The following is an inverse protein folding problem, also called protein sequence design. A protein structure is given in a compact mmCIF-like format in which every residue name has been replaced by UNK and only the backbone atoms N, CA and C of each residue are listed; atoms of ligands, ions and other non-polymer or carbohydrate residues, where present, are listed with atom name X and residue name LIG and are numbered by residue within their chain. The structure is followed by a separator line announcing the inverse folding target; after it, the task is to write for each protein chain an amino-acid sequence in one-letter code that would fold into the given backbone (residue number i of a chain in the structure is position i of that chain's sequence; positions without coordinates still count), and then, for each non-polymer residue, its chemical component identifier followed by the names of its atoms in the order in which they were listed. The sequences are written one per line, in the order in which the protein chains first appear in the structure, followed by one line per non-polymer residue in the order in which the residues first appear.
data_IF_498635007948
#
_entry.id   IF_498635007948
#
_cell.length_a   1.000
_cell.length_b   1.000
_cell.length_c   1.000
_cell.angle_alpha   90.00
_cell.angle_beta   90.00
_cell.angle_gamma   90.00
#
_symmetry.space_group_name_H-M   'P 1'
#
loop_
_entity.id
_entity.type
_entity.pdbx_description
1 polymer ?
#
# COMPACT_ATOMS: atom_id res chain seq x y z
N UNK A 1 2.54 -3.87 39.54
CA UNK A 1 2.24 -3.77 38.11
C UNK A 1 2.31 -2.60 37.22
N UNK A 2 3.81 -2.76 36.26
CA UNK A 2 3.69 -1.96 35.31
C UNK A 2 2.00 -1.12 34.26
N UNK A 3 2.24 -0.31 34.11
CA UNK A 3 1.48 0.16 33.31
C UNK A 3 1.32 -0.89 31.71
N UNK A 4 0.04 -1.63 31.25
CA UNK A 4 0.65 -1.65 29.68
C UNK A 4 1.11 -1.06 28.81
N UNK A 5 1.69 -1.29 28.21
CA UNK A 5 2.35 -0.64 26.69
C UNK A 5 2.07 -0.50 25.40
N UNK A 6 1.49 0.23 24.62
CA UNK A 6 0.58 0.29 23.64
C UNK A 6 1.29 0.25 22.63
N UNK A 7 1.40 -0.58 21.35
CA UNK A 7 2.43 0.04 19.94
C UNK A 7 1.74 0.78 19.14
N UNK A 8 3.11 1.85 19.24
CA UNK A 8 2.45 2.97 18.15
C UNK A 8 1.60 2.59 17.03
N UNK A 9 0.44 3.67 16.67
CA UNK A 9 0.50 3.75 15.15
C UNK A 9 1.35 3.93 14.34
N UNK A 10 0.99 3.63 13.11
CA UNK A 10 2.35 3.34 11.85
C UNK A 10 1.01 3.42 10.21
N UNK A 11 0.83 4.38 9.91
CA UNK A 11 0.10 4.32 8.90
C UNK A 11 0.65 3.71 7.31
N UNK A 12 -0.42 2.56 7.08
CA UNK A 12 -0.35 1.51 6.38
C UNK A 12 0.40 0.14 7.33
N UNK A 13 0.68 -0.08 8.18
CA UNK A 13 0.99 -1.04 9.24
C UNK A 13 0.46 -1.43 9.63
N UNK A 14 0.25 -2.48 10.30
CA UNK A 14 -0.27 -3.38 11.42
C UNK A 14 0.59 -3.73 12.53
N UNK A 15 0.97 -3.73 13.84
CA UNK A 15 2.19 -4.05 14.67
C UNK A 15 1.17 -5.69 15.14
N UNK A 16 2.42 -7.00 14.70
CA UNK A 16 2.36 -7.93 15.38
C UNK A 16 1.62 -8.31 16.78
N UNK A 17 1.85 -7.21 17.52
CA UNK A 17 1.40 -7.45 18.96
C UNK A 17 1.37 -6.06 19.16
N UNK A 18 -0.02 -5.45 19.63
CA UNK A 18 -0.95 -4.90 20.24
C UNK A 18 -0.55 -3.87 21.49
N UNK A 19 -0.25 -4.34 22.34
CA UNK A 19 -0.04 -4.74 23.48
C UNK A 19 0.74 -5.30 24.50
N UNK A 20 1.55 -5.09 25.28
CA UNK A 20 2.56 -5.77 25.94
C UNK A 20 1.75 -5.17 27.30
N UNK A 21 2.04 -6.39 28.09
CA UNK A 21 1.65 -6.19 29.72
C UNK A 21 2.56 -6.84 30.37
N UNK A 22 2.65 -5.97 31.41
CA UNK A 22 3.28 -6.33 32.17
C UNK A 22 3.04 -6.53 33.84
N UNK A 23 2.05 -7.62 34.27
CA UNK A 23 1.55 -7.81 35.09
C UNK A 23 2.22 -8.75 36.10
N UNK A 24 2.63 -8.42 37.69
CA UNK A 24 3.13 -9.40 38.34
C UNK A 24 4.82 -9.84 37.96
N UNK A 25 5.19 -8.37 37.45
CA UNK A 25 7.13 -8.14 37.81
C UNK A 25 7.35 -8.09 39.10
N UNK A 26 8.14 -8.98 39.79
CA UNK A 26 9.04 -8.71 40.71
C UNK A 26 10.16 -7.87 41.31
N UNK A 27 9.99 -7.06 42.09
CA UNK A 27 11.14 -5.86 42.41
C UNK A 27 12.54 -6.27 41.71
N UNK A 28 13.09 -7.40 41.56
CA UNK A 28 14.32 -7.43 41.17
C UNK A 28 14.47 -8.32 40.02
N UNK A 29 13.40 -7.81 39.39
CA UNK A 29 13.54 -8.83 37.70
C UNK A 29 13.77 -7.65 36.99
N UNK A 30 14.54 -8.59 35.84
CA UNK A 30 15.57 -7.75 34.98
C UNK A 30 14.46 -7.27 33.98
N UNK A 31 15.13 -6.26 33.25
CA UNK A 31 14.18 -5.36 32.09
C UNK A 31 13.80 -6.85 31.14
N UNK A 32 11.96 -5.96 30.48
CA UNK A 32 11.79 -6.91 29.46
C UNK A 32 11.65 -5.81 28.59
N UNK A 33 12.53 -6.49 27.61
CA UNK A 33 12.56 -5.90 26.06
C UNK A 33 11.70 -6.37 25.24
N UNK A 34 11.00 -5.82 24.21
CA UNK A 34 9.94 -6.38 23.39
C UNK A 34 10.40 -5.74 21.78
N UNK A 35 10.78 -6.69 20.80
CA UNK A 35 10.66 -5.93 20.02
C UNK A 35 9.52 -6.48 19.02
N UNK A 36 8.64 -5.55 18.41
CA UNK A 36 7.41 -5.52 17.58
C UNK A 36 7.99 -5.32 16.22
N UNK A 37 7.37 -6.76 15.52
CA UNK A 37 7.21 -6.16 14.03
C UNK A 37 6.40 -5.79 13.54
N UNK A 38 6.13 -5.01 12.87
CA UNK A 38 5.38 -4.65 11.91
C UNK A 38 4.57 -4.97 10.34
N UNK A 39 3.34 -5.37 10.10
CA UNK A 39 3.36 -6.20 9.13
C UNK A 39 2.35 -4.80 8.30
N UNK A 40 2.77 -4.79 6.58
CA UNK A 40 2.18 -4.15 5.77
C UNK A 40 1.14 -4.34 5.76
N UNK A 41 0.15 -3.20 5.71
CA UNK A 41 -1.42 -3.36 5.58
C UNK A 41 -1.77 -3.69 4.11
N UNK A 42 -2.68 -4.43 3.77
CA UNK A 42 -3.19 -4.56 2.33
C UNK A 42 -4.25 -3.43 1.53
N UNK A 43 -3.18 -2.91 0.71
CA UNK A 43 -3.34 -2.22 -0.43
C UNK A 43 -4.59 -2.48 -2.15
N UNK A 44 -5.17 -1.04 -2.58
CA UNK A 44 -5.58 -1.22 -3.84
C UNK A 44 -5.09 -0.32 -4.38
N UNK A 45 -5.41 -0.46 -5.71
CA UNK A 45 -5.40 0.76 -6.32
C UNK A 45 -5.98 0.39 -8.16
N UNK A 46 -6.47 1.23 -8.48
CA UNK A 46 -7.25 1.55 -10.27
C UNK A 46 -6.48 2.14 -10.58
N UNK A 47 -6.43 1.47 -11.99
CA UNK A 47 -5.94 2.25 -13.25
C UNK A 47 -7.23 2.47 -14.02
N UNK A 48 -7.44 3.73 -14.99
CA UNK A 48 -8.98 3.84 -16.15
C UNK A 48 -8.03 4.16 -16.86
N UNK A 49 -8.52 3.80 -18.07
CA UNK A 49 -8.03 4.41 -19.43
C UNK A 49 -9.11 4.61 -20.07
N UNK A 50 -9.52 6.41 -19.93
CA UNK A 50 -10.40 6.99 -20.70
C UNK A 50 -10.16 7.60 -22.07
N UNK A 51 -11.00 7.55 -22.90
CA UNK A 51 -11.60 8.04 -24.26
C UNK A 51 -11.61 9.36 -23.75
N UNK A 52 -10.85 10.44 -24.16
CA UNK A 52 -10.91 11.39 -23.69
C UNK A 52 -11.66 12.52 -24.66
N UNK A 53 -12.20 12.36 -25.54
CA UNK A 53 -13.06 12.47 -26.55
C UNK A 53 -14.60 12.46 -25.83
N UNK A 54 -14.53 11.18 -25.12
CA UNK A 54 -16.19 11.07 -25.10
C UNK A 54 -16.39 10.48 -24.18
N UNK A 55 -15.39 11.00 -23.28
CA UNK A 55 -15.15 10.52 -21.49
C UNK A 55 -15.62 9.20 -21.39
N UNK A 56 -15.20 7.95 -22.14
CA UNK A 56 -15.92 6.66 -21.94
C UNK A 56 -14.35 5.87 -21.33
N UNK A 57 -15.07 5.27 -19.90
CA UNK A 57 -13.97 4.13 -19.72
C UNK A 57 -13.60 3.33 -20.74
N UNK A 58 -12.27 2.99 -21.23
CA UNK A 58 -11.81 1.82 -22.34
C UNK A 58 -11.91 0.71 -21.56
N UNK A 59 -11.13 0.58 -20.23
CA UNK A 59 -10.60 -0.47 -19.34
C UNK A 59 -10.10 -0.15 -18.05
N UNK A 60 -10.47 -0.60 -16.68
CA UNK A 60 -10.22 -0.68 -15.45
C UNK A 60 -9.54 -1.66 -14.90
N UNK A 61 -8.12 -1.53 -14.88
CA UNK A 61 -7.63 -2.69 -14.15
C UNK A 61 -7.31 -2.45 -12.55
N UNK A 62 -7.59 -3.70 -12.36
CA UNK A 62 -7.37 -3.41 -10.57
C UNK A 62 -6.36 -4.14 -9.95
N UNK A 63 -5.45 -3.21 -9.43
CA UNK A 63 -4.38 -3.93 -8.45
C UNK A 63 -4.49 -4.31 -7.48
N UNK A 64 -4.03 -4.95 -6.78
CA UNK A 64 -3.78 -5.33 -4.82
C UNK A 64 -2.71 -5.67 -4.44
N UNK A 65 -1.76 -4.86 -3.04
CA UNK A 65 -0.95 -5.72 -2.57
C UNK A 65 -0.46 -4.75 -1.46
N UNK A 66 0.23 -4.66 -0.99
CA UNK A 66 0.63 -3.94 0.57
C UNK A 66 1.61 -2.87 0.13
N UNK A 67 0.80 -2.06 1.73
CA UNK A 67 1.75 -0.73 1.63
C UNK A 67 3.28 -0.20 1.23
N UNK A 68 3.73 0.68 0.63
CA UNK A 68 4.72 0.44 -0.27
C UNK A 68 5.21 -0.37 -1.36
N UNK A 69 4.58 -1.45 -1.30
CA UNK A 69 5.23 -2.14 -2.55
C UNK A 69 5.15 -1.85 -4.00
N UNK A 70 5.95 -2.28 -4.69
CA UNK A 70 6.24 -2.36 -6.08
C UNK A 70 4.82 -3.48 -6.59
N UNK A 71 3.65 -2.49 -7.48
CA UNK A 71 2.93 -3.48 -7.92
C UNK A 71 3.00 -4.34 -9.01
N UNK A 72 4.12 -4.51 -9.90
CA UNK A 72 4.76 -4.82 -10.97
C UNK A 72 3.82 -4.38 -12.03
N UNK A 73 2.90 -3.17 -12.33
CA UNK A 73 1.64 -2.79 -13.16
C UNK A 73 3.04 -1.14 -14.21
N UNK A 74 2.74 -1.42 -15.13
CA UNK A 74 2.69 0.04 -15.96
C UNK A 74 2.02 0.35 -16.95
N UNK A 75 1.25 1.30 -17.45
CA UNK A 75 0.63 1.44 -18.31
C UNK A 75 1.27 1.72 -19.90
N UNK A 76 2.79 1.51 -19.88
CA UNK A 76 3.30 1.45 -21.18
C UNK A 76 2.54 0.34 -22.25
N UNK A 77 2.14 -1.33 -21.99
CA UNK A 77 1.82 -1.89 -22.61
C UNK A 77 0.33 -2.02 -23.55
N UNK A 78 -0.57 -0.90 -22.44
CA UNK A 78 -1.53 -0.91 -22.41
C UNK A 78 -2.08 0.52 -23.63
N UNK A 79 -0.58 1.21 -23.25
CA UNK A 79 -1.13 2.87 -24.33
C UNK A 79 -0.78 2.27 -25.71
N UNK A 80 0.48 1.64 -25.57
CA UNK A 80 0.87 0.65 -26.82
C UNK A 80 -0.13 -0.09 -27.68
N UNK A 81 -0.98 -1.04 -27.11
CA UNK A 81 -2.39 -1.60 -27.59
C UNK A 81 -3.35 -0.38 -27.57
N UNK A 82 -3.86 0.10 -27.05
CA UNK A 82 -4.70 1.68 -27.71
C UNK A 82 -4.07 2.53 -28.77
N UNK A 83 -2.79 2.82 -28.60
CA UNK A 83 -1.87 3.52 -29.98
C UNK A 83 -2.02 2.77 -31.30
N UNK A 84 -2.13 1.43 -31.15
CA UNK A 84 -2.23 0.36 -32.17
C UNK A 84 -3.67 0.43 -32.90
N UNK A 85 -4.73 0.75 -31.82
CA UNK A 85 -6.07 0.56 -32.14
C UNK A 85 -6.58 2.50 -32.68
N UNK A 86 -5.39 3.04 -32.67
CA UNK A 86 -5.47 4.40 -33.81
C UNK A 86 -5.87 5.78 -32.58
N UNK A 87 -5.94 5.34 -31.27
CA UNK A 87 -5.80 6.38 -30.36
C UNK A 87 -4.55 6.87 -29.91
N UNK A 88 -4.84 8.38 -29.58
CA UNK A 88 -3.40 9.16 -29.08
C UNK A 88 -3.50 9.32 -27.83
N UNK A 89 -2.16 9.35 -26.74
CA UNK A 89 -1.76 9.29 -25.20
C UNK A 89 -2.24 10.71 -25.22
N UNK A 90 -3.23 11.49 -24.45
CA UNK A 90 -3.16 12.91 -24.29
C UNK A 90 -2.78 12.79 -22.85
N UNK A 91 -2.93 12.10 -21.83
CA UNK A 91 -2.14 12.62 -20.75
C UNK A 91 -1.54 10.94 -20.17
N UNK A 92 -0.73 10.76 -18.96
CA UNK A 92 -0.64 9.49 -18.23
C UNK A 92 0.02 10.13 -16.69
N UNK A 93 -1.19 10.28 -15.72
CA UNK A 93 -0.49 10.60 -14.47
C UNK A 93 0.62 9.57 -14.16
N UNK A 94 0.50 8.36 -14.41
CA UNK A 94 2.17 7.61 -13.97
C UNK A 94 3.03 8.57 -15.03
N UNK A 95 2.94 8.79 -15.92
CA UNK A 95 4.45 9.04 -16.54
C UNK A 95 5.39 7.81 -17.03
N UNK A 96 4.50 6.75 -17.02
CA UNK A 96 5.26 5.83 -17.15
C UNK A 96 5.83 4.84 -16.52
N UNK A 97 5.72 5.60 -15.05
CA UNK A 97 6.35 4.64 -14.06
C UNK A 97 5.55 3.63 -13.43
N UNK A 98 6.05 2.27 -12.70
CA UNK A 98 5.84 1.17 -12.37
C UNK A 98 4.57 1.80 -10.83
N UNK A 99 3.43 1.26 -10.77
CA UNK A 99 2.80 2.10 -9.87
C UNK A 99 3.79 1.61 -8.55
N UNK A 100 3.43 2.13 -7.32
CA UNK A 100 3.91 1.64 -6.41
C UNK A 100 2.89 2.11 -4.61
N UNK A 101 2.28 1.62 -4.22
CA UNK A 101 0.89 1.25 -3.69
C UNK A 101 1.40 2.38 -2.30
N UNK A 102 0.66 3.14 -1.86
CA UNK A 102 0.92 4.38 -0.73
C UNK A 102 0.79 3.66 0.52
N UNK A 103 0.84 4.90 1.77
CA UNK A 103 0.87 4.35 2.88
C UNK A 103 -0.42 4.91 3.53
N UNK A 104 -1.26 5.64 3.22
CA UNK A 104 -2.16 6.70 3.57
C UNK A 104 -3.59 5.67 4.12
#
# INVERSE_FOLDING_TARGET
DFKDVVSPDVTGYTPRVKTVSNKNVAHDAQNIDVVVIYDADAQKAKVAYIDDKTGKTLKTDSLTGVTNAKSGYTTADSIKTYQALGYKLVSDDTKGAEIVFDNE
#
